data_IF_866194988692
#
_entry.id   IF_866194988692
#
_cell.length_a   1.000
_cell.length_b   1.000
_cell.length_c   1.000
_cell.angle_alpha   90.00
_cell.angle_beta   90.00
_cell.angle_gamma   90.00
#
_symmetry.space_group_name_H-M   'P 1'
#
loop_
_entity.id
_entity.type
_entity.pdbx_description
1 polymer ?
#
# COMPACT_ATOMS: atom_id res chain seq x y z
N UNK A 1 5.19 -8.35 -6.85
CA UNK A 1 6.38 -8.43 -5.85
C UNK A 1 5.90 -9.89 -5.23
N UNK A 2 7.28 -10.80 -4.42
CA UNK A 2 7.15 -11.68 -3.75
C UNK A 2 7.29 -11.13 -2.46
N UNK A 3 6.69 -12.06 -1.65
CA UNK A 3 7.14 -12.52 -0.09
C UNK A 3 5.83 -11.65 0.24
N UNK A 4 4.93 -11.07 -0.06
CA UNK A 4 3.59 -10.63 0.65
C UNK A 4 3.23 -11.57 1.14
N UNK A 5 2.73 -11.37 2.53
CA UNK A 5 1.44 -12.14 3.18
C UNK A 5 0.01 -11.47 2.95
N UNK A 6 -0.30 -12.09 2.28
CA UNK A 6 -2.10 -11.79 2.00
C UNK A 6 -2.69 -12.83 2.81
N UNK A 7 -3.49 -11.84 3.66
CA UNK A 7 -4.29 -12.63 4.96
C UNK A 7 -5.93 -12.51 4.64
N UNK A 8 -6.46 -13.49 4.06
CA UNK A 8 -7.75 -13.31 3.63
C UNK A 8 -9.07 -13.62 5.22
N UNK A 9 -9.92 -12.52 4.93
CA UNK A 9 -11.13 -12.17 5.95
C UNK A 9 -12.24 -12.65 5.12
N UNK A 10 -13.14 -13.36 6.19
CA UNK A 10 -14.75 -13.83 5.43
C UNK A 10 -16.04 -12.34 5.82
N UNK A 11 -16.64 -12.21 5.43
CA UNK A 11 -17.75 -11.05 5.55
C UNK A 11 -17.99 -10.38 6.90
N UNK A 12 -17.93 -11.32 7.76
CA UNK A 12 -17.46 -11.22 9.85
C UNK A 12 -16.64 -10.85 10.06
N UNK A 13 -15.50 -10.69 9.33
CA UNK A 13 -14.27 -10.71 9.56
C UNK A 13 -12.96 -11.31 10.51
N UNK A 14 -13.48 -12.56 10.14
CA UNK A 14 -13.26 -14.15 10.33
C UNK A 14 -12.22 -14.04 10.05
N UNK A 15 -10.84 -14.65 9.93
CA UNK A 15 -9.70 -14.68 9.35
C UNK A 15 -10.14 -16.22 8.60
N UNK A 16 -9.92 -16.61 7.63
CA UNK A 16 -9.72 -18.18 6.82
C UNK A 16 -8.85 -18.64 6.67
N UNK A 17 -7.78 -17.81 5.87
CA UNK A 17 -6.61 -18.39 5.22
C UNK A 17 -5.51 -17.35 5.10
N UNK A 18 -4.34 -17.84 5.27
CA UNK A 18 -3.22 -17.00 4.58
C UNK A 18 -2.20 -17.52 3.14
N UNK A 19 -1.75 -16.96 2.47
CA UNK A 19 -1.20 -17.11 1.05
C UNK A 19 -0.03 -16.13 0.93
N UNK A 20 1.24 -16.61 0.18
CA UNK A 20 2.02 -15.41 0.15
C UNK A 20 2.55 -15.22 -1.95
N UNK A 21 2.58 -14.05 -1.43
CA UNK A 21 2.61 -13.73 -3.27
C UNK A 21 3.88 -14.23 -3.98
N UNK A 22 3.98 -14.97 -5.04
CA UNK A 22 4.80 -15.53 -5.65
C UNK A 22 5.71 -14.58 -6.58
N UNK A 23 6.75 -14.46 -7.27
CA UNK A 23 7.97 -14.04 -7.72
C UNK A 23 7.18 -12.86 -8.93
N UNK A 24 5.93 -13.10 -9.36
CA UNK A 24 5.26 -12.68 -10.73
C UNK A 24 4.37 -11.64 -9.47
N UNK A 25 4.23 -11.54 -7.92
CA UNK A 25 2.89 -11.02 -7.64
C UNK A 25 1.90 -11.69 -7.44
N UNK A 26 1.83 -12.79 -7.73
CA UNK A 26 0.23 -13.62 -7.85
C UNK A 26 0.08 -14.50 -6.25
N UNK A 27 -0.92 -14.35 -5.94
CA UNK A 27 -1.44 -15.51 -4.93
C UNK A 27 -2.37 -16.05 -5.44
N UNK A 28 -2.88 -17.00 -4.12
CA UNK A 28 -4.34 -17.81 -4.70
C UNK A 28 -4.99 -18.33 -3.38
N UNK A 29 -6.28 -18.01 -3.22
CA UNK A 29 -6.86 -19.06 -2.44
C UNK A 29 -8.20 -19.93 -2.80
N UNK A 30 -7.95 -20.93 -2.41
CA UNK A 30 -8.69 -22.22 -2.55
C UNK A 30 -9.90 -22.64 -2.04
N UNK A 31 -11.00 -23.48 -2.54
CA UNK A 31 -12.10 -23.58 -1.66
C UNK A 31 -12.99 -22.64 -0.79
N UNK A 32 -13.22 -21.10 -1.60
CA UNK A 32 -13.61 -20.44 -1.43
C UNK A 32 -15.28 -21.16 -1.04
N UNK A 33 -16.07 -20.05 -0.05
CA UNK A 33 -17.61 -20.70 -0.32
C UNK A 33 -18.32 -19.87 -1.16
N UNK A 34 -18.98 -20.14 -2.71
CA UNK A 34 -19.29 -19.40 -3.39
C UNK A 34 -20.59 -18.23 -2.88
N UNK A 35 -20.66 -17.27 -3.72
CA UNK A 35 -21.36 -15.91 -3.13
C UNK A 35 -21.04 -15.14 -1.58
N UNK A 36 -20.21 -15.86 -0.69
CA UNK A 36 -19.64 -14.78 -0.16
C UNK A 36 -18.63 -13.78 -0.08
N UNK A 37 -18.90 -12.90 0.55
CA UNK A 37 -17.90 -11.61 0.46
C UNK A 37 -16.68 -11.69 1.19
N UNK A 38 -15.49 -11.53 0.57
CA UNK A 38 -14.28 -11.58 1.56
C UNK A 38 -13.22 -10.50 1.26
N UNK A 39 -12.45 -10.08 2.09
CA UNK A 39 -11.30 -9.00 2.05
C UNK A 39 -10.11 -9.91 2.22
N UNK A 40 -9.12 -9.37 1.62
CA UNK A 40 -7.72 -9.48 1.56
C UNK A 40 -6.93 -8.52 1.99
N UNK A 41 -5.98 -8.80 3.24
CA UNK A 41 -4.93 -7.57 3.83
C UNK A 41 -3.31 -8.26 3.66
N UNK A 42 -3.17 -7.36 2.87
CA UNK A 42 -1.42 -7.77 2.75
C UNK A 42 -0.71 -7.04 4.22
N UNK A 43 0.71 -7.85 4.43
CA UNK A 43 1.32 -7.56 5.18
C UNK A 43 2.73 -7.76 4.66
N UNK A 44 3.81 -7.43 4.94
CA UNK A 44 5.15 -6.98 4.60
C UNK A 44 6.22 -7.05 5.94
N UNK A 45 7.22 -7.97 6.06
CA UNK A 45 8.11 -7.20 6.72
C UNK A 45 9.35 -7.12 5.85
N UNK A 46 9.00 -6.70 4.78
CA UNK A 46 10.48 -6.76 3.48
C UNK A 46 10.84 -5.08 3.91
N UNK A 47 11.69 -4.74 3.72
CA UNK A 47 12.36 -3.82 3.09
C UNK A 47 11.51 -3.40 2.34
N UNK A 48 11.62 -1.67 2.67
CA UNK A 48 11.00 -1.10 1.14
C UNK A 48 11.69 -0.58 0.56
N UNK A 49 11.36 -0.58 -0.84
CA UNK A 49 12.55 -0.16 -1.89
C UNK A 49 12.57 0.86 -2.47
N UNK A 50 12.87 1.65 -0.83
CA UNK A 50 13.03 2.95 -1.39
C UNK A 50 12.00 4.17 -2.02
N UNK A 51 12.18 5.43 -1.31
CA UNK A 51 11.63 6.80 -1.83
C UNK A 51 12.50 7.31 -2.28
N UNK A 52 12.25 7.52 -3.55
CA UNK A 52 13.39 9.27 -4.55
C UNK A 52 12.68 9.92 -4.80
N UNK A 53 13.85 10.79 -6.07
CA UNK A 53 13.62 12.09 -6.33
C UNK A 53 12.09 11.73 -7.29
N UNK A 54 11.80 10.29 -8.24
CA UNK A 54 10.69 10.44 -9.01
C UNK A 54 9.65 10.47 -7.93
N UNK A 55 9.09 9.90 -7.19
CA UNK A 55 8.25 10.22 -5.87
C UNK A 55 7.75 11.53 -5.39
N UNK A 56 9.44 12.55 -5.22
CA UNK A 56 8.86 13.56 -4.91
C UNK A 56 8.79 14.85 -6.43
N UNK A 57 8.88 14.03 -7.47
CA UNK A 57 8.18 14.80 -9.22
C UNK A 57 6.75 14.25 -9.06
N UNK A 58 6.59 13.41 -9.25
CA UNK A 58 5.09 12.87 -9.10
C UNK A 58 4.33 13.39 -8.01
N UNK A 59 4.68 13.48 -6.92
CA UNK A 59 3.73 14.48 -5.85
C UNK A 59 3.76 15.84 -6.19
N UNK A 60 5.00 16.33 -6.52
CA UNK A 60 5.14 17.84 -6.62
C UNK A 60 4.28 18.12 -8.13
N UNK A 61 3.92 17.15 -8.84
CA UNK A 61 3.14 17.26 -10.23
C UNK A 61 1.69 17.02 -9.93
N UNK A 62 1.43 16.44 -8.97
CA UNK A 62 0.37 16.37 -8.42
C UNK A 62 -0.29 17.38 -7.58
N UNK A 63 0.61 18.10 -6.36
CA UNK A 63 0.35 19.21 -6.10
C UNK A 63 0.15 20.54 -7.00
N UNK A 64 0.97 20.65 -7.69
CA UNK A 64 0.56 21.65 -9.25
C UNK A 64 -0.70 21.61 -10.29
N UNK A 65 -1.37 20.09 -9.73
CA UNK A 65 -2.60 19.99 -10.69
C UNK A 65 -2.47 19.56 -11.96
N UNK A 66 -1.26 18.92 -12.11
CA UNK A 66 -0.80 18.49 -13.48
C UNK A 66 -1.34 17.10 -13.72
N UNK A 67 -1.21 16.21 -12.56
CA UNK A 67 -1.72 14.76 -12.79
C UNK A 67 -2.66 14.15 -11.85
N UNK A 68 -3.61 13.12 -11.78
CA UNK A 68 -4.22 12.79 -10.51
C UNK A 68 -3.25 11.53 -9.95
N UNK A 69 -3.34 11.38 -8.55
CA UNK A 69 -3.06 10.14 -8.03
C UNK A 69 -4.38 9.14 -7.84
N UNK A 70 -3.45 7.91 -7.99
CA UNK A 70 -4.50 6.68 -7.72
C UNK A 70 -4.75 7.08 -6.07
N UNK A 71 -6.12 6.19 -5.70
CA UNK A 71 -6.46 6.42 -4.05
C UNK A 71 -5.26 5.75 -3.06
N UNK A 72 -4.45 4.91 -3.70
CA UNK A 72 -3.28 4.19 -3.07
C UNK A 72 -2.11 4.71 -2.98
N UNK A 73 -1.91 6.10 -3.93
CA UNK A 73 -1.02 6.62 -4.12
C UNK A 73 -0.83 7.82 -3.11
N UNK A 74 -2.38 8.57 -3.08
CA UNK A 74 -2.13 9.96 -1.94
C UNK A 74 -2.19 9.46 -0.63
N UNK A 75 -2.86 7.82 -0.50
CA UNK A 75 -2.82 7.40 1.01
C UNK A 75 -1.04 6.92 1.38
N UNK A 76 -0.32 6.99 -0.04
CA UNK A 76 1.05 6.64 0.09
C UNK A 76 2.03 7.92 0.09
N UNK A 77 1.23 9.06 -0.07
CA UNK A 77 1.70 9.78 -0.17
C UNK A 77 1.65 10.85 0.96
N UNK A 78 0.73 10.92 1.73
CA UNK A 78 0.19 11.27 3.45
C UNK A 78 1.41 10.46 4.45
N UNK A 79 2.56 11.00 3.97
CA UNK A 79 3.76 10.28 4.54
C UNK A 79 4.01 10.96 6.13
N UNK A 80 3.53 11.99 6.20
CA UNK A 80 3.20 12.45 7.83
C UNK A 80 1.92 11.91 8.63
N UNK A 81 1.55 11.56 7.90
CA UNK A 81 0.19 10.86 8.74
C UNK A 81 -1.03 11.85 9.27
N UNK A 82 -0.96 12.69 8.65
CA UNK A 82 -1.50 14.38 8.71
C UNK A 82 -3.34 14.66 8.25
N UNK A 83 -2.98 13.25 7.51
CA UNK A 83 -4.86 13.51 6.71
C UNK A 83 -4.71 14.32 5.13
N UNK A 84 -3.69 15.43 5.41
CA UNK A 84 -3.38 16.42 4.32
C UNK A 84 -2.57 16.19 3.09
N UNK A 85 -2.98 15.38 2.08
CA UNK A 85 -1.52 15.20 0.93
C UNK A 85 -0.89 16.10 0.20
N UNK A 86 -0.41 17.34 0.88
CA UNK A 86 0.24 19.21 0.52
C UNK A 86 1.98 19.16 0.53
N UNK A 87 2.29 20.32 0.35
CA UNK A 87 3.87 20.26 0.19
C UNK A 87 5.08 19.81 1.61
N UNK A 88 4.24 19.26 2.72
CA UNK A 88 5.14 19.45 4.41
C UNK A 88 5.23 17.51 3.57
N UNK A 89 4.27 17.07 2.78
CA UNK A 89 4.64 15.62 2.82
C UNK A 89 5.61 15.42 1.69
N UNK A 90 5.85 16.45 0.98
CA UNK A 90 6.97 16.37 -0.06
C UNK A 90 8.41 16.85 -0.02
N UNK A 91 8.22 17.73 1.55
CA UNK A 91 9.36 18.15 2.20
C UNK A 91 9.69 17.06 3.32
N UNK A 92 9.17 15.92 3.58
CA UNK A 92 9.13 14.85 4.22
C UNK A 92 10.10 13.81 2.85
N UNK A 93 9.69 13.48 2.06
CA UNK A 93 10.33 13.02 1.02
C UNK A 93 11.33 13.48 0.31
N UNK A 94 11.75 14.82 0.34
CA UNK A 94 13.18 15.18 -0.66
C UNK A 94 14.08 14.94 0.65
N UNK A 95 13.83 15.75 2.33
CA UNK A 95 14.88 15.66 3.51
C UNK A 95 14.83 14.31 3.47
N UNK A 96 13.96 13.14 3.96
CA UNK A 96 14.38 11.77 3.53
C UNK A 96 15.69 11.25 2.54
N UNK A 97 15.13 11.66 1.38
CA UNK A 97 16.17 11.72 0.69
C UNK A 97 17.68 12.34 0.33
N UNK A 98 17.65 13.58 1.17
CA UNK A 98 18.78 14.50 1.44
C UNK A 98 19.37 14.24 2.51
N UNK A 99 18.70 14.06 3.79
CA UNK A 99 19.83 14.38 4.80
C UNK A 99 19.68 13.23 5.84
N UNK A 100 19.71 11.91 5.40
CA UNK A 100 19.69 10.34 6.04
C UNK A 100 18.68 9.92 7.01
N UNK A 101 17.52 8.76 6.02
CA UNK A 101 17.39 7.61 7.01
C UNK A 101 16.84 7.96 8.48
N UNK A 102 15.80 8.50 8.32
CA UNK A 102 14.99 9.22 9.45
C UNK A 102 13.37 7.75 8.58
N UNK A 103 12.41 7.44 9.57
CA UNK A 103 11.34 6.52 9.06
C UNK A 103 10.34 7.53 8.69
N UNK A 104 9.56 7.45 7.72
CA UNK A 104 8.31 8.57 7.64
C UNK A 104 7.33 8.48 8.97
N UNK A 105 6.87 9.09 9.63
CA UNK A 105 5.69 9.33 10.83
C UNK A 105 4.78 8.20 10.89
N UNK A 106 4.31 8.60 9.19
CA UNK A 106 2.88 7.31 8.97
C UNK A 106 3.23 5.78 8.95
N UNK A 107 4.63 5.94 8.89
CA UNK A 107 5.51 4.30 8.82
C UNK A 107 6.05 4.44 7.02
N UNK A 108 6.34 2.69 7.09
CA UNK A 108 7.25 2.62 5.96
C UNK A 108 6.18 1.55 4.88
N UNK A 109 5.06 1.05 5.20
CA UNK A 109 4.30 0.48 3.48
C UNK A 109 2.78 1.29 3.82
N UNK A 110 2.01 1.51 2.98
CA UNK A 110 0.52 1.59 2.47
C UNK A 110 0.15 0.83 1.64
N UNK A 111 -0.38 -0.46 2.25
CA UNK A 111 -0.75 -1.26 1.20
C UNK A 111 -2.28 -1.86 1.06
N UNK A 112 -3.10 -1.95 -0.31
CA UNK A 112 -4.02 -1.97 -0.20
C UNK A 112 -5.26 -2.85 0.50
N UNK A 113 -6.38 -3.11 0.44
CA UNK A 113 -7.44 -3.51 1.16
C UNK A 113 -8.18 -4.12 0.41
N UNK A 114 -7.69 -5.54 -0.44
CA UNK A 114 -9.13 -5.73 -1.49
C UNK A 114 -10.33 -6.71 -0.82
N UNK A 115 -11.20 -5.94 -1.83
CA UNK A 115 -12.57 -6.95 -1.56
C UNK A 115 -13.29 -8.01 -2.61
N UNK A 116 -13.79 -8.95 -2.52
CA UNK A 116 -14.08 -9.29 -3.83
C UNK A 116 -15.40 -10.11 -3.46
N UNK A 117 -16.49 -11.02 -4.04
CA UNK A 117 -17.43 -11.92 -4.30
C UNK A 117 -16.34 -13.02 -4.85
N UNK A 118 -16.88 -14.34 -4.02
CA UNK A 118 -16.62 -15.88 -4.58
C UNK A 118 -17.12 -16.19 -5.72
N UNK A 119 -16.80 -15.97 -6.98
CA UNK A 119 -17.45 -16.87 -7.93
C UNK A 119 -17.60 -18.37 -7.97
N UNK A 120 -18.53 -19.27 -7.54
CA UNK A 120 -18.04 -20.49 -7.54
C UNK A 120 -17.89 -21.00 -9.04
#
# INVERSE_FOLDING_TARGET
MPGIVANLYNANGVFVASSITNIEGIFAFSNLTAGENYSVHFTTDLDPCGVNLADAYLLLNYLNGKIELTDLQLKAADVNGDTQVNYADFSFIVSQWYIHGEDFPAGEWVLPVWTFTASG
#
